data_IF_853586861571
#
_entry.id   IF_853586861571
#
_cell.length_a   1.000
_cell.length_b   1.000
_cell.length_c   1.000
_cell.angle_alpha   90.00
_cell.angle_beta   90.00
_cell.angle_gamma   90.00
#
_symmetry.space_group_name_H-M   'P 1'
#
loop_
_entity.id
_entity.type
_entity.pdbx_description
1 polymer ?
#
# COMPACT_ATOMS: atom_id res chain seq x y z
N UNK A 1 7.96 -6.12 -8.01
CA UNK A 1 7.60 -6.81 -8.50
C UNK A 1 7.97 -8.68 -8.20
N UNK A 2 7.37 -9.23 -8.83
CA UNK A 2 7.54 -11.00 -8.30
C UNK A 2 8.71 -11.50 -9.42
N UNK A 3 9.68 -12.48 -8.73
CA UNK A 3 11.20 -13.18 -9.30
C UNK A 3 10.62 -13.10 -10.93
N UNK A 4 9.11 -14.22 -10.70
CA UNK A 4 9.21 -14.41 -12.69
C UNK A 4 9.27 -12.94 -13.35
N UNK A 5 8.45 -11.60 -12.96
CA UNK A 5 8.14 -11.16 -13.74
C UNK A 5 10.04 -10.02 -13.97
N UNK A 6 10.56 -10.24 -12.65
CA UNK A 6 12.17 -9.76 -13.01
C UNK A 6 12.90 -10.37 -13.90
N UNK A 7 12.36 -11.81 -13.70
CA UNK A 7 13.45 -12.55 -14.87
C UNK A 7 13.01 -12.39 -15.88
N UNK A 8 12.12 -11.82 -16.23
CA UNK A 8 11.05 -11.76 -17.50
C UNK A 8 11.76 -10.76 -18.20
N UNK A 9 11.60 -9.66 -17.52
CA UNK A 9 11.84 -7.68 -17.59
C UNK A 9 13.72 -8.23 -18.19
N UNK A 10 14.75 -8.95 -17.36
CA UNK A 10 16.02 -8.88 -17.54
C UNK A 10 16.41 -9.55 -18.20
N UNK A 11 15.88 -10.87 -18.60
CA UNK A 11 15.96 -11.90 -19.52
C UNK A 11 17.03 -12.87 -19.35
N UNK A 12 16.80 -13.16 -18.03
CA UNK A 12 18.30 -13.93 -16.91
C UNK A 12 17.45 -15.06 -16.06
N UNK A 13 18.19 -16.07 -15.72
CA UNK A 13 17.48 -17.00 -15.28
C UNK A 13 17.00 -16.69 -13.34
N UNK A 14 16.45 -17.46 -12.53
CA UNK A 14 16.57 -17.16 -11.55
C UNK A 14 17.62 -17.00 -10.22
N UNK A 15 18.59 -18.02 -10.41
CA UNK A 15 19.59 -17.69 -9.67
C UNK A 15 20.85 -15.89 -10.17
N UNK A 16 20.68 -15.87 -11.11
CA UNK A 16 21.18 -14.46 -11.93
C UNK A 16 19.92 -13.40 -11.04
N UNK A 17 19.05 -13.26 -10.91
CA UNK A 17 18.21 -12.47 -10.25
C UNK A 17 18.28 -11.98 -8.68
N UNK A 18 18.26 -13.60 -8.49
CA UNK A 18 19.11 -13.83 -6.71
C UNK A 18 20.25 -13.34 -6.60
N UNK A 19 21.23 -13.51 -7.57
CA UNK A 19 22.49 -13.03 -7.20
C UNK A 19 22.66 -10.84 -7.56
N UNK A 20 21.97 -10.92 -7.99
CA UNK A 20 21.82 -9.59 -8.15
C UNK A 20 21.16 -8.76 -6.71
N UNK A 21 19.76 -9.64 -6.24
CA UNK A 21 19.54 -9.28 -4.97
C UNK A 21 20.58 -8.95 -3.70
N UNK A 22 21.30 -10.39 -3.84
CA UNK A 22 22.63 -10.54 -2.77
C UNK A 22 23.59 -9.47 -2.68
N UNK A 23 24.13 -8.93 -4.09
CA UNK A 23 24.78 -8.30 -4.37
C UNK A 23 24.00 -6.57 -4.08
N UNK A 24 23.04 -6.90 -3.60
CA UNK A 24 22.33 -5.08 -3.39
C UNK A 24 22.07 -4.26 -5.07
N UNK A 25 22.21 -5.12 -5.87
CA UNK A 25 22.34 -4.41 -6.82
C UNK A 25 21.00 -4.40 -7.01
N UNK A 26 19.71 -5.13 -6.93
CA UNK A 26 18.34 -5.00 -6.86
C UNK A 26 17.92 -4.70 -4.93
N UNK A 27 16.97 -4.16 -4.80
CA UNK A 27 16.47 -3.72 -3.45
C UNK A 27 15.05 -4.67 -3.61
N UNK A 28 15.03 -5.83 -2.08
CA UNK A 28 14.63 -6.59 -2.04
C UNK A 28 13.41 -6.40 -1.16
N UNK A 29 11.69 -6.87 -0.47
CA UNK A 29 11.34 -6.81 0.55
C UNK A 29 10.46 -8.39 0.62
N UNK A 30 10.83 -8.44 1.89
CA UNK A 30 10.35 -9.95 2.20
C UNK A 30 8.86 -9.79 2.72
N UNK A 31 7.72 -10.13 1.86
CA UNK A 31 6.09 -10.18 2.90
C UNK A 31 6.02 -11.07 3.92
N UNK A 32 4.63 -10.95 4.96
CA UNK A 32 4.66 -11.81 5.75
C UNK A 32 4.69 -12.84 5.14
N UNK A 33 4.16 -13.43 4.41
CA UNK A 33 3.99 -14.85 3.35
C UNK A 33 5.11 -15.34 3.15
N UNK A 34 6.70 -14.61 3.30
CA UNK A 34 7.62 -15.26 3.19
C UNK A 34 7.99 -15.15 1.65
N UNK A 35 7.09 -14.66 0.38
CA UNK A 35 7.72 -14.18 -0.68
C UNK A 35 8.12 -13.37 -1.11
N UNK A 36 9.68 -12.84 -1.70
CA UNK A 36 10.11 -12.14 -1.82
C UNK A 36 9.76 -10.91 -2.97
N UNK A 37 9.70 -9.73 -3.26
CA UNK A 37 9.32 -8.67 -3.88
C UNK A 37 10.46 -8.69 -4.28
N UNK A 38 11.02 -7.73 -5.36
CA UNK A 38 11.71 -7.18 -5.69
C UNK A 38 11.21 -5.94 -6.29
N UNK A 39 12.46 -4.83 -6.57
CA UNK A 39 12.15 -3.42 -6.78
C UNK A 39 12.24 -2.86 -8.11
N UNK A 40 11.26 -2.60 -8.94
CA UNK A 40 10.69 -2.53 -9.98
C UNK A 40 11.73 -1.47 -10.78
N UNK A 41 12.17 -0.08 -10.11
CA UNK A 41 12.87 0.44 -10.36
C UNK A 41 14.66 0.17 -10.58
N UNK A 42 14.76 -0.74 -9.58
CA UNK A 42 16.51 -1.34 -9.65
C UNK A 42 16.21 -2.39 -10.66
N UNK A 43 15.45 -3.04 -11.07
CA UNK A 43 15.36 -3.86 -12.00
C UNK A 43 15.52 -3.54 -13.50
N UNK A 44 14.71 -2.09 -13.55
CA UNK A 44 14.74 -1.53 -15.11
C UNK A 44 16.32 -0.69 -15.19
N UNK A 45 16.41 -0.35 -14.04
CA UNK A 45 18.01 0.66 -13.92
C UNK A 45 18.98 -0.81 -14.37
N UNK A 46 18.93 -1.64 -14.28
CA UNK A 46 19.94 -2.79 -14.54
C UNK A 46 20.00 -2.52 -16.39
N UNK A 47 18.47 -2.39 -17.02
CA UNK A 47 18.81 -2.05 -18.59
C UNK A 47 19.08 -0.62 -18.90
N UNK A 48 18.97 0.23 -18.64
CA UNK A 48 19.18 0.98 -18.61
C UNK A 48 18.32 2.07 -18.69
N UNK A 49 17.16 1.19 -18.60
CA UNK A 49 16.06 2.08 -18.90
C UNK A 49 15.53 2.73 -17.10
N UNK A 50 15.28 3.98 -17.43
CA UNK A 50 14.64 5.02 -16.11
C UNK A 50 13.21 4.54 -16.57
N UNK A 51 12.42 4.34 -15.55
CA UNK A 51 11.67 4.66 -15.52
C UNK A 51 10.65 5.86 -15.92
N UNK A 52 10.36 6.51 -16.90
CA UNK A 52 9.71 7.88 -17.00
C UNK A 52 8.79 7.79 -15.97
N UNK A 53 9.21 8.54 -14.48
CA UNK A 53 8.44 9.20 -13.58
C UNK A 53 7.00 10.36 -14.54
N UNK A 54 6.24 10.10 -14.85
CA UNK A 54 5.31 11.01 -15.27
C UNK A 54 5.08 11.59 -14.34
N UNK A 55 4.91 13.03 -13.93
CA UNK A 55 4.94 13.91 -12.39
C UNK A 55 3.80 14.35 -12.83
N UNK A 56 2.96 13.28 -13.09
CA UNK A 56 1.49 14.23 -13.09
C UNK A 56 0.76 14.91 -11.39
N UNK A 57 0.56 16.13 -11.79
CA UNK A 57 -0.38 16.92 -10.54
C UNK A 57 -2.26 16.17 -10.62
N UNK A 58 -2.67 15.22 -10.22
CA UNK A 58 -3.61 15.05 -10.00
C UNK A 58 -4.58 15.43 -8.87
N UNK A 59 -5.57 15.62 -9.36
CA UNK A 59 -7.03 16.67 -8.10
C UNK A 59 -8.07 14.63 -7.57
N UNK A 60 -8.26 14.96 -7.08
CA UNK A 60 -9.25 13.74 -6.15
C UNK A 60 -10.52 14.31 -5.32
N UNK A 61 -11.39 14.02 -6.15
CA UNK A 61 -12.70 14.62 -5.35
C UNK A 61 -13.38 13.43 -4.99
N UNK A 62 -14.50 13.54 -4.04
CA UNK A 62 -15.91 12.68 -3.58
C UNK A 62 -16.75 13.13 -2.93
N UNK A 63 -17.87 12.71 -3.15
CA UNK A 63 -19.32 13.10 -2.25
C UNK A 63 -19.95 11.94 -2.00
N UNK A 64 -20.58 12.08 -1.17
CA UNK A 64 -20.97 11.05 -0.33
C UNK A 64 -22.46 9.85 -0.95
N UNK A 65 -22.79 10.59 -2.32
CA UNK A 65 -24.06 10.20 -2.77
C UNK A 65 -24.14 10.42 -4.25
N UNK A 66 -24.95 9.76 -5.24
CA UNK A 66 -25.44 10.36 -6.59
C UNK A 66 -26.15 11.22 -6.79
N UNK A 67 -27.23 11.56 -6.14
CA UNK A 67 -27.93 12.99 -6.27
C UNK A 67 -28.02 14.52 -6.86
N UNK A 68 -28.71 15.25 -7.21
CA UNK A 68 -28.45 16.09 -7.65
C UNK A 68 -27.44 17.08 -7.62
N UNK A 69 -27.83 17.39 -6.06
CA UNK A 69 -27.31 17.93 -4.85
C UNK A 69 -26.20 17.36 -4.43
N UNK A 70 -25.59 16.38 -5.24
CA UNK A 70 -24.09 15.75 -4.73
C UNK A 70 -23.37 15.83 -5.85
N UNK A 71 -23.97 15.83 -7.59
CA UNK A 71 -23.56 16.45 -8.29
C UNK A 71 -23.43 18.32 -8.51
N UNK A 72 -24.07 18.77 -7.30
CA UNK A 72 -23.47 20.28 -7.69
C UNK A 72 -22.08 20.30 -6.72
N UNK A 73 -22.35 19.39 -5.57
CA UNK A 73 -21.43 19.84 -4.92
C UNK A 73 -20.09 19.28 -5.27
N UNK A 74 -19.94 17.91 -6.30
CA UNK A 74 -18.80 17.85 -6.48
C UNK A 74 -18.26 18.63 -7.54
N UNK A 75 -19.34 19.23 -8.73
CA UNK A 75 -18.63 20.37 -9.41
C UNK A 75 -18.11 21.70 -8.67
N UNK A 76 -18.63 21.94 -7.75
CA UNK A 76 -18.05 23.13 -6.66
C UNK A 76 -16.66 22.38 -6.04
N UNK A 77 -16.78 21.46 -5.54
CA UNK A 77 -15.58 20.88 -5.23
C UNK A 77 -14.02 21.01 -6.78
N UNK A 78 -14.85 20.41 -7.51
CA UNK A 78 -13.85 20.72 -8.65
C UNK A 78 -13.05 22.28 -8.86
N UNK A 79 -13.85 22.83 -9.04
CA UNK A 79 -14.06 24.07 -9.05
C UNK A 79 -13.43 25.14 -8.76
N UNK A 80 -13.58 24.51 -7.08
CA UNK A 80 -12.44 25.35 -5.95
C UNK A 80 -10.97 24.84 -5.99
N UNK A 81 -10.79 23.54 -6.15
CA UNK A 81 -9.62 22.94 -6.46
C UNK A 81 -8.24 23.65 -7.79
N UNK A 82 -9.60 23.72 -9.14
CA UNK A 82 -9.00 23.76 -10.24
C UNK A 82 -8.52 25.47 -10.06
N UNK A 83 -9.15 26.03 -9.71
CA UNK A 83 -8.94 27.83 -9.16
C UNK A 83 -7.90 27.78 -8.36
N UNK A 84 -7.93 27.07 -7.51
CA UNK A 84 -6.36 27.09 -6.66
C UNK A 84 -5.56 26.62 -7.39
N UNK A 85 -5.56 25.53 -8.28
CA UNK A 85 -4.34 25.48 -9.11
C UNK A 85 -4.04 26.28 -10.32
N UNK A 86 -4.75 26.64 -10.48
CA UNK A 86 -4.36 27.90 -11.64
C UNK A 86 -3.86 28.78 -11.07
N UNK A 87 -4.32 29.40 -9.66
CA UNK A 87 -3.72 30.87 -9.47
C UNK A 87 -2.11 30.35 -8.76
N UNK A 88 -1.97 28.97 -8.71
CA UNK A 88 -0.39 28.50 -8.37
C UNK A 88 0.29 28.05 -9.98
N UNK A 89 -0.14 27.99 -10.95
CA UNK A 89 0.42 27.90 -12.55
C UNK A 89 0.66 26.36 -12.49
N UNK A 90 0.03 25.10 -11.50
CA UNK A 90 -0.23 23.79 -11.57
C UNK A 90 -1.18 23.84 -12.97
N UNK A 91 -0.49 22.54 -13.68
CA UNK A 91 -1.48 22.12 -14.56
C UNK A 91 -2.15 21.09 -13.98
N UNK A 92 -3.26 20.81 -13.95
CA UNK A 92 -3.70 19.29 -13.74
C UNK A 92 -4.13 18.42 -14.82
N UNK A 93 -3.47 17.33 -14.67
CA UNK A 93 -2.97 16.03 -16.05
C UNK A 93 -4.23 15.27 -15.70
N UNK A 94 -4.78 14.62 -14.46
CA UNK A 94 -6.08 14.13 -14.43
C UNK A 94 -6.91 14.44 -13.04
N UNK A 95 -8.54 13.98 -12.93
CA UNK A 95 -9.40 14.19 -12.02
C UNK A 95 -9.88 12.84 -11.68
N UNK A 96 -9.60 12.64 -10.64
CA UNK A 96 -10.38 11.40 -9.74
C UNK A 96 -11.58 11.48 -8.84
N UNK A 97 -13.01 11.44 -9.18
CA UNK A 97 -14.07 11.71 -8.85
C UNK A 97 -14.94 10.33 -8.47
N UNK A 98 -14.79 10.29 -7.08
CA UNK A 98 -16.09 9.06 -6.34
C UNK A 98 -17.14 9.25 -6.00
N UNK A 99 -17.85 8.49 -5.90
CA UNK A 99 -19.50 8.82 -5.55
C UNK A 99 -19.78 7.61 -4.73
N UNK A 100 -19.44 7.99 -3.23
CA UNK A 100 -19.47 7.09 -2.31
C UNK A 100 -19.15 7.71 -0.88
N UNK A 101 -20.01 7.10 0.36
CA UNK A 101 -19.96 8.25 1.39
C UNK A 101 -18.87 7.43 2.00
N UNK A 102 -18.23 9.04 2.86
CA UNK A 102 -17.20 8.80 3.82
C UNK A 102 -16.51 7.32 4.40
N UNK A 103 -17.81 6.71 4.90
CA UNK A 103 -17.32 5.72 5.38
C UNK A 103 -17.18 4.29 4.90
N UNK A 104 -16.91 4.19 3.74
CA UNK A 104 -16.86 3.49 2.67
C UNK A 104 -14.81 3.04 2.45
N UNK A 105 -14.77 2.34 2.60
CA UNK A 105 -13.15 1.92 2.83
C UNK A 105 -13.00 0.69 2.15
N UNK A 106 -13.91 0.04 1.32
CA UNK A 106 -13.97 -0.82 0.14
C UNK A 106 -13.61 -0.36 -1.21
N UNK A 107 -12.25 -0.61 -2.02
CA UNK A 107 -11.77 0.14 -3.12
C UNK A 107 -13.15 -0.46 -4.31
N UNK A 108 -13.83 -1.30 -4.36
CA UNK A 108 -14.58 -1.90 -4.68
C UNK A 108 -15.81 -0.79 -5.25
N UNK A 109 -16.04 -0.22 -4.02
CA UNK A 109 -16.92 0.91 -4.35
C UNK A 109 -16.23 2.34 -4.51
N UNK A 110 -14.97 3.07 -4.58
CA UNK A 110 -14.48 3.80 -4.84
C UNK A 110 -13.44 3.80 -5.89
N UNK A 111 -13.74 3.14 -6.92
CA UNK A 111 -12.71 2.79 -8.28
C UNK A 111 -12.40 4.00 -8.79
N UNK A 112 -12.44 5.06 -8.30
CA UNK A 112 -11.33 6.35 -8.92
C UNK A 112 -10.30 6.70 -7.80
N UNK A 113 -10.47 6.17 -5.99
CA UNK A 113 -9.32 6.07 -5.61
C UNK A 113 -8.49 4.49 -6.22
N UNK A 114 -9.00 3.49 -6.12
CA UNK A 114 -8.64 2.43 -6.51
C UNK A 114 -7.86 2.43 -8.06
N UNK A 115 -8.01 3.58 -8.61
CA UNK A 115 -7.46 4.21 -10.16
C UNK A 115 -6.25 4.81 -9.79
N UNK A 116 -6.38 5.75 -8.71
CA UNK A 116 -5.29 6.46 -8.35
C UNK A 116 -4.39 5.82 -7.41
N UNK A 117 -4.52 4.75 -6.74
CA UNK A 117 -3.25 3.89 -6.22
C UNK A 117 -2.51 3.21 -7.17
N UNK A 118 -3.46 2.77 -7.95
CA UNK A 118 -2.53 1.88 -9.30
C UNK A 118 -1.81 3.05 -9.87
N UNK A 119 -2.05 4.21 -10.30
CA UNK A 119 -1.50 5.26 -10.99
C UNK A 119 -0.16 5.89 -9.61
N UNK A 120 -0.88 5.89 -8.87
CA UNK A 120 0.88 6.18 -7.90
C UNK A 120 1.96 4.88 -7.50
N UNK A 121 1.28 3.59 -7.43
CA UNK A 121 2.38 2.40 -7.44
C UNK A 121 3.26 2.41 -9.01
N UNK A 122 2.42 3.06 -9.96
CA UNK A 122 3.05 2.94 -11.53
C UNK A 122 3.86 3.92 -11.26
N UNK A 123 4.05 4.63 -10.58
CA UNK A 123 4.75 6.00 -10.36
C UNK A 123 4.24 7.21 -11.78
N UNK A 124 3.29 7.57 -12.06
CA UNK A 124 2.97 8.25 -12.45
C UNK A 124 2.36 9.47 -12.25
N UNK A 125 2.10 9.25 -11.18
CA UNK A 125 1.59 10.44 -10.18
C UNK A 125 2.76 11.50 -9.44
N UNK A 126 2.89 12.53 -9.13
CA UNK A 126 3.74 13.64 -7.93
C UNK A 126 3.10 14.25 -6.95
N UNK A 127 2.07 14.65 -7.24
CA UNK A 127 1.13 15.49 -6.56
C UNK A 127 -0.18 14.69 -6.35
N UNK A 128 -1.40 14.45 -5.03
CA UNK A 128 -2.32 15.02 -5.52
C UNK A 128 -2.72 15.68 -4.73
N UNK A 129 -3.83 16.35 -5.34
CA UNK A 129 -4.69 17.74 -4.36
C UNK A 129 -5.84 16.76 -3.92
N UNK A 130 -6.51 17.43 -2.85
CA UNK A 130 -7.76 17.17 -2.68
C UNK A 130 -7.90 18.54 -1.36
N UNK A 131 -9.58 18.32 -1.52
CA UNK A 131 -9.92 19.83 -1.27
C UNK A 131 -9.61 19.43 0.68
N UNK A 132 -10.30 18.42 1.14
CA UNK A 132 -10.08 18.28 2.48
C UNK A 132 -9.96 17.23 2.84
N UNK A 133 -9.20 16.57 4.09
CA UNK A 133 -8.97 15.27 4.79
C UNK A 133 -10.32 14.24 4.66
N UNK A 134 -11.10 14.70 4.73
CA UNK A 134 -11.88 13.63 4.93
C UNK A 134 -12.73 13.30 3.26
N UNK A 135 -11.93 14.24 1.73
CA UNK A 135 -12.33 13.56 0.66
C UNK A 135 -11.59 11.80 0.46
N UNK A 136 -9.94 11.50 0.98
CA UNK A 136 -9.42 10.83 1.14
C UNK A 136 -10.03 9.56 1.81
N UNK A 137 -10.37 9.91 3.38
CA UNK A 137 -10.78 8.78 4.19
C UNK A 137 -11.55 9.89 5.61
N UNK A 138 -12.77 9.58 6.24
CA UNK A 138 -12.85 10.59 6.87
C UNK A 138 -12.35 9.86 8.38
N UNK A 139 -12.08 8.58 8.79
CA UNK A 139 -10.98 8.23 9.59
C UNK A 139 -9.36 7.18 9.36
N UNK A 140 -8.72 7.59 9.92
CA UNK A 140 -7.26 7.50 9.73
C UNK A 140 -7.06 7.74 8.33
N UNK A 141 -7.77 9.24 8.30
CA UNK A 141 -6.91 9.66 6.87
C UNK A 141 -5.58 10.03 6.65
N UNK A 142 -4.41 10.26 7.84
CA UNK A 142 -3.05 10.64 8.16
C UNK A 142 -2.23 9.35 7.55
N UNK A 143 -2.93 7.87 7.06
CA UNK A 143 -2.44 7.20 6.87
C UNK A 143 -2.13 7.19 5.54
N UNK A 144 -3.14 7.95 4.65
CA UNK A 144 -2.65 8.50 3.12
C UNK A 144 -1.19 9.32 2.52
N UNK A 145 -1.26 10.23 3.14
CA UNK A 145 -0.08 10.88 3.54
C UNK A 145 1.21 10.19 2.95
N UNK A 146 1.22 9.39 4.42
CA UNK A 146 2.43 8.80 4.70
C UNK A 146 2.61 7.69 3.74
N UNK A 147 1.46 6.67 2.90
CA UNK A 147 1.57 5.43 2.17
C UNK A 147 1.55 6.36 0.91
N UNK A 148 1.43 7.46 0.40
CA UNK A 148 1.31 8.06 -1.10
C UNK A 148 2.85 8.87 -0.54
N UNK A 149 3.64 9.42 0.26
CA UNK A 149 4.97 9.95 0.19
C UNK A 149 5.86 8.05 0.00
N UNK A 150 5.62 7.28 0.82
CA UNK A 150 6.82 6.15 0.52
C UNK A 150 6.80 6.02 -1.14
N UNK A 151 5.54 6.35 -2.00
CA UNK A 151 6.16 6.32 -2.97
C UNK A 151 6.77 7.29 -4.01
N UNK A 152 7.14 8.40 -2.89
CA UNK A 152 7.27 10.10 -3.51
C UNK A 152 6.51 10.66 -4.03
N UNK A 153 5.00 10.43 -3.73
CA UNK A 153 4.00 11.96 -3.76
C UNK A 153 3.39 12.49 -3.04
N UNK A 154 3.44 13.83 -3.01
CA UNK A 154 2.77 15.08 -2.00
C UNK A 154 0.83 14.63 -1.70
N UNK A 155 0.83 15.17 -0.91
CA UNK A 155 -1.06 14.97 -0.56
C UNK A 155 -0.83 16.73 -0.65
N UNK A 156 -1.59 17.31 -1.22
CA UNK A 156 -1.61 18.74 -0.98
C UNK A 156 -3.15 19.22 -0.26
N UNK A 157 -3.92 19.55 0.99
CA UNK A 157 -4.99 19.94 0.91
C UNK A 157 -4.99 21.15 1.34
N UNK A 158 -6.06 21.63 0.28
CA UNK A 158 -6.40 23.01 0.24
C UNK A 158 -7.28 24.00 0.84
N UNK A 159 -8.06 22.99 1.57
CA UNK A 159 -8.70 23.77 3.16
C UNK A 159 -8.67 23.08 4.22
N UNK A 160 -7.35 23.39 4.92
CA UNK A 160 -7.16 22.75 6.10
C UNK A 160 -7.62 23.39 7.46
N UNK A 161 -8.84 24.50 7.12
CA UNK A 161 -9.72 25.15 8.23
C UNK A 161 -10.49 23.81 9.07
N UNK A 162 -10.76 23.03 8.63
CA UNK A 162 -11.32 21.81 9.17
C UNK A 162 -10.54 21.04 9.99
N UNK A 163 -9.94 21.39 10.31
CA UNK A 163 -9.60 20.98 12.01
C UNK A 163 -9.99 21.43 13.23
N UNK A 164 -11.30 21.34 13.33
CA UNK A 164 -12.32 21.69 14.53
C UNK A 164 -12.14 20.84 15.31
N UNK A 165 -11.79 20.91 16.73
CA UNK A 165 -11.71 20.06 17.63
C UNK A 165 -13.01 18.93 17.52
N UNK A 166 -14.48 19.57 17.34
CA UNK A 166 -15.60 18.95 17.38
C UNK A 166 -15.36 17.38 16.12
N UNK A 167 -15.08 17.76 14.80
CA UNK A 167 -14.34 17.22 14.01
C UNK A 167 -13.56 15.52 14.38
N UNK A 168 -12.77 15.93 14.82
CA UNK A 168 -11.64 14.85 15.66
C UNK A 168 -12.33 13.70 16.70
N UNK A 169 -13.39 14.58 17.54
CA UNK A 169 -14.02 13.75 18.40
C UNK A 169 -15.61 13.02 17.26
N UNK A 170 -15.85 13.06 16.58
CA UNK A 170 -17.02 12.63 15.94
C UNK A 170 -15.92 11.68 14.94
N UNK A 171 -14.74 11.78 14.28
CA UNK A 171 -14.01 10.51 13.71
C UNK A 171 -13.93 9.77 14.86
N UNK A 172 -13.18 10.53 16.28
CA UNK A 172 -13.04 8.91 16.92
C UNK A 172 -13.93 8.11 17.22
N UNK A 173 -15.10 8.91 17.95
CA UNK A 173 -16.34 7.90 17.80
C UNK A 173 -16.43 6.89 16.89
N UNK A 174 -16.99 7.37 15.29
CA UNK A 174 -17.04 6.66 13.88
C UNK A 174 -15.68 5.62 14.18
N UNK A 175 -14.49 6.11 14.59
CA UNK A 175 -13.84 5.04 14.71
C UNK A 175 -13.92 3.71 15.59
N UNK A 176 -14.33 4.17 16.32
CA UNK A 176 -14.43 3.44 18.05
C UNK A 176 -15.60 2.51 17.60
N UNK A 177 -17.07 2.78 17.11
CA UNK A 177 -18.05 2.50 16.47
C UNK A 177 -17.85 1.24 15.28
N UNK A 178 -17.33 1.60 14.47
CA UNK A 178 -16.61 0.38 13.15
C UNK A 178 -15.42 -0.12 13.72
N UNK A 179 -14.68 -0.43 14.57
CA UNK A 179 -13.71 -1.18 15.50
C UNK A 179 -14.71 -1.89 16.45
N UNK A 180 -15.90 -1.74 16.73
CA UNK A 180 -16.40 -2.12 17.83
C UNK A 180 -17.45 -3.47 17.07
N UNK A 181 -17.87 -2.91 15.48
CA UNK A 181 -18.74 -3.50 14.64
C UNK A 181 -17.90 -4.42 13.91
N UNK A 182 -16.53 -4.19 13.75
CA UNK A 182 -15.93 -5.33 12.93
C UNK A 182 -15.33 -6.22 13.86
N UNK A 183 -15.26 -5.86 14.95
CA UNK A 183 -14.53 -6.70 15.86
C UNK A 183 -15.72 -7.76 16.68
N UNK A 184 -16.82 -7.55 17.18
CA UNK A 184 -18.32 -8.44 17.12
C UNK A 184 -18.75 -9.15 15.76
N UNK A 185 -18.93 -8.47 14.32
CA UNK A 185 -18.60 -9.48 13.48
C UNK A 185 -16.90 -10.59 13.26
N UNK A 186 -16.23 -9.85 13.76
CA UNK A 186 -15.12 -11.19 13.67
C UNK A 186 -15.13 -12.08 14.61
N UNK A 187 -15.39 -11.62 16.18
CA UNK A 187 -15.44 -12.58 17.16
C UNK A 187 -16.55 -13.61 17.14
N UNK A 188 -17.67 -13.37 16.67
CA UNK A 188 -18.89 -14.20 15.95
C UNK A 188 -18.07 -15.11 15.01
N UNK A 189 -17.44 -14.54 13.66
CA UNK A 189 -16.78 -15.81 12.93
C UNK A 189 -15.61 -16.33 13.40
N UNK A 190 -14.70 -15.87 14.18
CA UNK A 190 -13.92 -16.68 14.43
C UNK A 190 -13.87 -17.58 15.74
N UNK A 191 -15.18 -17.70 16.36
CA UNK A 191 -15.87 -18.59 17.23
C UNK A 191 -16.52 -19.76 16.16
N UNK A 192 -16.75 -19.67 15.11
CA UNK A 192 -17.37 -20.29 13.96
C UNK A 192 -16.54 -21.08 13.20
N UNK A 193 -15.16 -21.10 13.24
CA UNK A 193 -14.04 -21.19 12.82
C UNK A 193 -13.32 -21.49 13.76
N UNK A 194 -13.58 -23.22 14.30
CA UNK A 194 -12.35 -24.02 14.71
C UNK A 194 -11.07 -23.71 13.83
N UNK A 195 -10.24 -23.21 14.64
CA UNK A 195 -8.29 -23.00 14.07
C UNK A 195 -8.02 -24.70 13.80
N UNK A 196 -8.01 -24.88 12.25
CA UNK A 196 -7.33 -26.05 12.32
C UNK A 196 -6.07 -26.65 12.82
N UNK A 197 -6.06 -27.81 13.57
CA UNK A 197 -5.22 -28.21 14.37
C UNK A 197 -3.96 -28.22 12.88
N UNK A 198 -2.66 -27.85 14.15
CA UNK A 198 -1.23 -27.57 13.23
C UNK A 198 -1.21 -29.11 12.62
N UNK A 199 -1.39 -29.15 11.53
CA UNK A 199 -0.44 -30.96 11.00
C UNK A 199 0.39 -30.77 11.71
N UNK A 200 0.49 -32.37 12.75
CA UNK A 200 2.18 -32.58 12.81
C UNK A 200 2.42 -32.82 11.79
N UNK A 201 3.56 -32.22 11.40
CA UNK A 201 4.78 -32.76 10.16
C UNK A 201 5.09 -33.93 10.89
N UNK A 202 4.41 -35.34 9.86
CA UNK A 202 5.24 -36.73 10.27
C UNK A 202 6.43 -36.27 9.44
N UNK A 203 7.63 -36.67 10.50
CA UNK A 203 8.80 -36.52 10.02
C UNK A 203 8.99 -37.78 8.95
N UNK A 204 9.01 -37.63 7.58
CA UNK A 204 9.59 -38.55 6.72
C UNK A 204 10.83 -38.58 6.92
N UNK A 205 11.26 -39.77 7.64
CA UNK A 205 12.67 -40.38 7.93
C UNK A 205 12.96 -40.71 6.62
N UNK A 206 13.66 -39.90 6.13
CA UNK A 206 15.08 -39.68 5.16
C UNK A 206 15.79 -41.30 5.65
N UNK A 207 16.37 -42.42 5.35
CA UNK A 207 17.30 -43.28 5.27
C UNK A 207 18.47 -42.92 4.99
N UNK A 208 19.44 -42.12 5.60
CA UNK A 208 20.95 -41.64 4.77
C UNK A 208 21.53 -40.92 4.91
N UNK A 209 20.83 -39.67 5.96
CA UNK A 209 21.55 -38.76 6.48
C UNK A 209 22.28 -38.86 7.09
N UNK A 210 23.43 -39.09 7.46
CA UNK A 210 24.70 -38.63 8.59
C UNK A 210 24.65 -37.44 9.32
N UNK A 211 23.76 -36.56 10.01
CA UNK A 211 23.75 -35.22 11.06
C UNK A 211 24.88 -35.31 11.47
N UNK A 212 25.45 -34.16 11.13
CA UNK A 212 26.96 -33.50 12.26
C UNK A 212 26.19 -33.71 12.91
N UNK A 213 27.20 -34.34 14.57
CA UNK A 213 27.21 -34.48 15.83
C UNK A 213 26.80 -32.58 16.47
N UNK A 214 27.02 -31.67 16.16
CA UNK A 214 27.41 -30.43 16.25
C UNK A 214 25.52 -29.92 16.37
N UNK A 215 24.88 -30.14 15.64
CA UNK A 215 23.57 -29.73 15.06
C UNK A 215 22.45 -30.08 16.69
N UNK A 216 23.01 -31.16 17.28
CA UNK A 216 22.01 -31.44 18.69
C UNK A 216 22.45 -30.70 20.35
N UNK A 217 23.68 -30.62 20.06
CA UNK A 217 24.19 -29.50 21.27
C UNK A 217 23.75 -27.56 21.31
N UNK A 218 23.31 -27.42 22.65
CA UNK A 218 23.26 -26.60 22.80
C UNK A 218 23.94 -25.28 22.59
N UNK A 219 23.49 -24.26 22.37
CA UNK A 219 24.46 -22.96 21.61
C UNK A 219 25.57 -22.52 22.57
N UNK A 220 26.05 -22.78 23.58
CA UNK A 220 26.62 -22.51 24.96
C UNK A 220 27.74 -23.64 24.72
N UNK A 221 27.70 -24.74 23.96
CA UNK A 221 28.52 -25.79 23.93
C UNK A 221 29.43 -25.89 22.39
N UNK A 222 29.21 -24.58 21.45
CA UNK A 222 29.56 -24.62 20.30
C UNK A 222 30.73 -24.28 19.83
N UNK A 223 31.89 -25.20 19.54
CA UNK A 223 33.21 -24.64 19.65
C UNK A 223 33.25 -24.10 18.26
N UNK A 224 33.87 -23.14 18.05
CA UNK A 224 34.08 -22.54 16.34
C UNK A 224 35.22 -22.42 16.18
N UNK A 225 35.95 -23.48 16.45
CA UNK A 225 37.49 -24.12 15.71
C UNK A 225 37.07 -24.63 14.63
N UNK A 226 36.12 -25.29 14.34
CA UNK A 226 35.81 -25.92 13.10
C UNK A 226 35.01 -25.30 11.91
N UNK A 227 35.14 -24.02 12.17
CA UNK A 227 34.73 -22.64 10.94
C UNK A 227 36.02 -22.15 10.38
N UNK A 228 37.15 -22.71 10.62
CA UNK A 228 37.90 -21.82 9.90
C UNK A 228 38.66 -22.80 8.66
#
# INVERSE_FOLDING_TARGET
MKVKEAMSVLKCSYSTVRRYAYRGKIRTTKLPNGQIMYWDDDVYAMLGKKIQKENWTVVYTRVGGTTESDRVTMQRQQQRILDWCLKRGLQVERLYDDWAPATVFSLDQRPALHELIQDVIRKKVSVIIVETPDRLARVGWELFPAWFKYYGVEVVIINQAIQVPEYRAEQEKDLVNLLLKAGVDRLDTLAAEELPKPRKRERREHPGKIVPDWEDKPVEDRDLSDLM
#
